data_IF_608051934985
#
_entry.id   IF_608051934985
#
_cell.length_a   1.000
_cell.length_b   1.000
_cell.length_c   1.000
_cell.angle_alpha   90.00
_cell.angle_beta   90.00
_cell.angle_gamma   90.00
#
_symmetry.space_group_name_H-M   'P 1'
#
loop_
_entity.id
_entity.type
_entity.pdbx_description
1 polymer ?
#
# COMPACT_ATOMS: atom_id res chain seq x y z
N UNK A 1 -1.03 5.38 -18.57
CA UNK A 1 0.40 6.03 -17.78
C UNK A 1 0.35 5.15 -16.72
N UNK A 2 1.83 4.88 -15.98
CA UNK A 2 1.77 4.46 -14.88
C UNK A 2 3.26 4.67 -14.04
N UNK A 3 2.73 5.53 -13.09
CA UNK A 3 3.53 6.04 -11.86
C UNK A 3 3.75 5.19 -10.80
N UNK A 4 5.10 4.46 -10.61
CA UNK A 4 5.64 4.03 -9.59
C UNK A 4 5.69 4.19 -8.35
N UNK A 5 5.98 6.08 -8.46
CA UNK A 5 6.37 5.88 -7.09
C UNK A 5 5.64 6.81 -6.16
N UNK A 6 4.36 6.82 -7.23
CA UNK A 6 2.97 7.74 -6.74
C UNK A 6 2.21 6.58 -6.17
N UNK A 7 2.55 5.13 -6.77
CA UNK A 7 1.04 4.20 -6.91
C UNK A 7 0.10 4.46 -7.58
N UNK A 8 0.15 4.79 -8.88
CA UNK A 8 -0.72 5.56 -9.84
C UNK A 8 -1.17 5.07 -11.40
N UNK A 9 -1.73 4.27 -11.43
CA UNK A 9 -1.83 3.76 -12.74
C UNK A 9 -3.41 4.67 -13.71
N UNK A 10 -3.02 5.39 -14.82
CA UNK A 10 -4.45 5.95 -15.37
C UNK A 10 -3.92 5.05 -16.36
N UNK A 11 -5.68 4.82 -17.23
CA UNK A 11 -6.01 3.95 -18.81
C UNK A 11 -6.86 4.85 -19.03
N UNK A 12 -6.58 4.86 -20.46
CA UNK A 12 -7.96 5.82 -21.14
C UNK A 12 -8.57 4.59 -22.49
N UNK A 13 -9.99 4.62 -22.58
CA UNK A 13 -10.47 3.60 -23.82
C UNK A 13 -10.25 4.82 -24.83
N UNK A 14 -9.81 4.14 -26.19
CA UNK A 14 -9.07 4.65 -27.37
C UNK A 14 -10.31 4.27 -28.47
N UNK A 15 -11.03 2.87 -28.25
CA UNK A 15 -12.03 2.93 -29.36
C UNK A 15 -13.20 1.72 -28.51
N UNK A 16 -14.03 1.99 -28.47
CA UNK A 16 -15.58 0.55 -28.45
C UNK A 16 -15.76 1.42 -27.04
N UNK A 17 -16.58 0.42 -26.33
CA UNK A 17 -17.13 0.62 -25.00
C UNK A 17 -17.75 2.25 -24.68
N UNK A 18 -17.39 2.35 -23.60
CA UNK A 18 -18.07 3.75 -23.67
C UNK A 18 -17.97 4.85 -24.79
N UNK A 19 -16.69 4.98 -25.41
CA UNK A 19 -17.24 5.55 -26.67
C UNK A 19 -18.21 5.49 -27.62
N UNK A 20 -18.72 4.06 -27.91
CA UNK A 20 -20.03 3.68 -28.53
C UNK A 20 -21.02 4.31 -27.92
N UNK A 21 -20.72 4.67 -26.52
CA UNK A 21 -22.37 5.20 -25.93
C UNK A 21 -22.31 6.66 -25.75
N UNK A 22 -21.81 7.35 -26.85
CA UNK A 22 -21.49 9.17 -26.98
C UNK A 22 -20.29 9.74 -26.15
N UNK A 23 -19.96 9.19 -25.40
CA UNK A 23 -18.99 9.67 -24.84
C UNK A 23 -17.00 9.58 -25.67
N UNK A 24 -16.81 10.87 -25.73
CA UNK A 24 -15.65 11.13 -26.33
C UNK A 24 -14.67 11.17 -26.00
N UNK A 25 -14.19 10.73 -24.62
CA UNK A 25 -13.32 10.58 -23.71
C UNK A 25 -13.58 9.73 -22.02
N UNK A 26 -12.91 8.75 -22.13
CA UNK A 26 -13.59 7.86 -21.10
C UNK A 26 -11.89 7.68 -20.56
N UNK A 27 -11.52 7.70 -19.05
CA UNK A 27 -10.50 7.32 -18.46
C UNK A 27 -10.59 7.02 -17.53
N UNK A 28 -9.96 6.31 -16.68
CA UNK A 28 -10.09 5.49 -15.59
C UNK A 28 -8.32 5.49 -14.87
N UNK A 29 -8.08 6.49 -13.34
CA UNK A 29 -7.23 6.27 -12.61
C UNK A 29 -7.58 5.08 -11.33
N UNK A 30 -6.73 4.70 -11.05
CA UNK A 30 -6.56 4.19 -9.81
C UNK A 30 -5.20 4.17 -8.82
N UNK A 31 -5.63 4.41 -7.65
CA UNK A 31 -4.18 4.83 -6.83
C UNK A 31 -4.62 3.74 -5.56
N UNK A 32 -3.14 3.23 -5.81
CA UNK A 32 -3.16 3.13 -3.83
C UNK A 32 -2.32 3.41 -3.00
N UNK A 33 -3.19 3.87 -1.59
CA UNK A 33 -2.58 4.28 -0.68
C UNK A 33 -2.41 3.97 0.51
N UNK A 34 -1.43 3.88 0.86
CA UNK A 34 -0.81 3.24 2.02
C UNK A 34 -1.43 3.58 3.19
N UNK A 35 -1.54 3.29 4.35
CA UNK A 35 -2.14 3.24 5.76
C UNK A 35 -0.76 2.65 6.55
N UNK A 36 -1.04 3.53 7.91
CA UNK A 36 0.28 3.06 8.94
C UNK A 36 0.18 1.51 9.34
N UNK A 37 -1.37 1.10 9.37
CA UNK A 37 -1.17 -0.19 9.58
C UNK A 37 -1.08 -1.80 8.91
N UNK A 38 0.24 -0.98 7.72
CA UNK A 38 0.23 -2.33 6.65
C UNK A 38 -0.98 -2.28 5.77
N UNK A 39 -2.43 -1.83 5.46
CA UNK A 39 -3.58 -1.55 4.66
C UNK A 39 -3.49 -0.75 3.98
N UNK A 40 -4.29 -0.54 2.94
CA UNK A 40 -4.44 0.29 1.60
C UNK A 40 -5.58 0.14 0.88
N UNK A 41 -5.89 1.69 0.74
CA UNK A 41 -6.93 2.14 0.61
C UNK A 41 -6.87 1.86 -1.23
N UNK A 42 -7.77 1.75 -1.63
CA UNK A 42 -7.61 1.75 -3.57
C UNK A 42 -8.62 2.34 -3.98
N UNK A 43 -8.46 3.75 -4.32
CA UNK A 43 -9.39 5.00 -4.56
C UNK A 43 -9.69 4.69 -6.82
N UNK A 44 -10.28 4.32 -7.12
CA UNK A 44 -10.87 4.64 -8.52
C UNK A 44 -11.34 5.45 -8.60
N UNK A 45 -11.29 6.73 -9.60
CA UNK A 45 -11.40 7.83 -10.27
C UNK A 45 -11.97 7.75 -11.79
N UNK A 46 -13.20 7.47 -12.36
CA UNK A 46 -13.47 7.72 -13.46
C UNK A 46 -13.79 9.04 -14.16
N UNK A 47 -12.96 9.14 -15.02
CA UNK A 47 -13.47 10.60 -15.92
C UNK A 47 -13.60 10.72 -17.21
N UNK A 48 -14.92 11.05 -17.45
CA UNK A 48 -15.46 10.84 -18.71
C UNK A 48 -16.20 12.13 -19.36
N UNK A 49 -15.96 12.53 -20.87
CA UNK A 49 -16.77 13.58 -20.88
C UNK A 49 -17.26 12.89 -22.30
N UNK A 50 -18.75 13.61 -23.08
CA UNK A 50 -19.28 13.18 -23.90
C UNK A 50 -20.12 14.10 -24.11
N UNK A 51 -21.63 14.31 -25.01
CA UNK A 51 -22.62 15.25 -25.94
C UNK A 51 -23.98 14.98 -25.00
N UNK A 52 -24.43 16.34 -25.42
CA UNK A 52 -25.42 16.31 -24.30
C UNK A 52 -26.57 15.51 -24.71
N UNK A 53 -26.75 15.59 -26.17
CA UNK A 53 -27.79 14.42 -26.58
C UNK A 53 -27.80 13.34 -26.16
N UNK A 54 -26.57 12.50 -25.04
CA UNK A 54 -26.10 11.26 -24.56
C UNK A 54 -26.17 11.45 -23.51
N UNK A 55 -26.31 12.49 -22.56
CA UNK A 55 -26.42 12.96 -21.16
C UNK A 55 -27.30 11.84 -20.65
N UNK A 56 -28.39 11.25 -20.67
CA UNK A 56 -28.74 10.09 -20.11
C UNK A 56 -27.21 8.98 -19.99
N UNK A 57 -26.58 8.53 -20.90
CA UNK A 57 -25.78 7.51 -20.68
C UNK A 57 -24.76 8.19 -19.56
N UNK A 58 -24.67 9.06 -19.14
CA UNK A 58 -24.06 9.34 -17.71
C UNK A 58 -24.41 8.34 -16.94
N UNK A 59 -25.81 7.80 -16.59
CA UNK A 59 -25.99 6.80 -15.15
C UNK A 59 -25.70 5.35 -15.47
N UNK A 60 -24.91 5.32 -16.97
CA UNK A 60 -24.12 4.12 -16.94
C UNK A 60 -23.05 3.85 -16.52
N UNK A 61 -22.36 4.96 -15.87
CA UNK A 61 -21.20 4.62 -15.51
C UNK A 61 -20.99 4.75 -13.92
N UNK A 62 -20.21 3.75 -13.63
CA UNK A 62 -20.10 3.06 -12.17
C UNK A 62 -18.89 3.52 -11.62
N UNK A 63 -19.09 3.53 -10.81
CA UNK A 63 -17.47 2.74 -9.67
C UNK A 63 -17.44 1.64 -9.10
N UNK A 64 -18.84 0.95 -8.92
CA UNK A 64 -18.94 -0.48 -8.47
C UNK A 64 -18.01 -1.68 -8.82
N UNK A 65 -18.47 -1.66 -9.91
CA UNK A 65 -17.72 -2.20 -11.23
C UNK A 65 -16.19 -2.39 -10.52
N UNK A 66 -15.60 -1.42 -10.66
CA UNK A 66 -14.22 -1.04 -9.92
C UNK A 66 -14.14 -1.02 -8.64
N UNK A 67 -14.48 -1.30 -7.49
CA UNK A 67 -14.77 -1.94 -6.18
C UNK A 67 -15.08 -2.86 -6.35
N UNK A 68 -16.22 -3.79 -7.28
CA UNK A 68 -16.15 -5.45 -7.14
C UNK A 68 -14.56 -5.80 -7.73
N UNK A 69 -14.11 -5.48 -8.71
CA UNK A 69 -13.07 -6.08 -9.31
C UNK A 69 -11.95 -5.58 -7.87
N UNK A 70 -11.95 -4.68 -7.36
CA UNK A 70 -10.75 -4.38 -6.20
C UNK A 70 -11.04 -5.39 -4.98
N UNK A 71 -11.79 -5.71 -4.67
CA UNK A 71 -12.15 -7.07 -3.91
C UNK A 71 -12.04 -8.22 -4.36
N UNK A 72 -12.23 -8.94 -5.41
CA UNK A 72 -11.89 -10.31 -6.14
C UNK A 72 -10.28 -10.34 -6.23
N UNK A 73 -9.67 -8.85 -6.59
CA UNK A 73 -8.05 -8.78 -6.69
C UNK A 73 -7.70 -9.08 -4.96
N UNK A 74 -7.77 -8.18 -3.95
CA UNK A 74 -7.90 -8.22 -2.66
C UNK A 74 -8.49 -9.82 -2.03
N UNK A 75 -9.62 -10.88 -2.29
CA UNK A 75 -9.48 -11.93 -2.11
C UNK A 75 -8.65 -12.93 -2.57
N UNK A 76 -8.37 -12.80 -4.16
CA UNK A 76 -7.18 -14.12 -4.81
C UNK A 76 -5.97 -13.34 -3.85
N UNK A 77 -5.30 -12.35 -3.40
CA UNK A 77 -4.61 -12.01 -3.20
C UNK A 77 -3.99 -12.90 -2.00
N UNK A 78 -5.02 -12.66 -0.96
CA UNK A 78 -5.09 -13.11 0.36
C UNK A 78 -5.32 -14.94 0.00
N UNK A 79 -5.96 -15.07 -0.43
CA UNK A 79 -6.06 -16.99 -0.63
C UNK A 79 -4.92 -17.28 -1.18
N UNK A 80 -4.03 -16.65 -1.88
CA UNK A 80 -2.69 -16.86 -2.63
C UNK A 80 -1.57 -17.13 -1.11
N UNK A 81 -1.74 -15.96 -0.66
CA UNK A 81 -0.77 -15.98 0.50
C UNK A 81 -1.07 -17.18 1.66
N UNK A 82 -1.73 -18.26 1.66
CA UNK A 82 -1.81 -18.73 2.43
C UNK A 82 -1.32 -20.55 2.16
N UNK A 83 -0.52 -21.15 3.08
CA UNK A 83 0.58 -21.26 3.79
C UNK A 83 1.76 -21.34 3.75
N UNK A 84 2.30 -21.28 2.43
CA UNK A 84 3.41 -21.50 1.89
C UNK A 84 5.12 -20.27 2.11
N UNK A 85 4.42 -19.17 2.49
CA UNK A 85 4.96 -17.97 2.98
C UNK A 85 4.76 -17.36 4.28
N UNK A 86 4.67 -18.25 5.34
CA UNK A 86 4.43 -17.81 6.66
C UNK A 86 6.00 -18.01 7.21
N UNK A 87 7.43 -18.54 6.43
CA UNK A 87 8.63 -18.79 7.30
C UNK A 87 9.67 -17.39 7.16
N UNK A 88 9.21 -16.13 6.22
CA UNK A 88 10.13 -15.30 5.71
C UNK A 88 9.96 -13.58 6.72
N UNK A 89 9.17 -13.66 7.41
CA UNK A 89 8.81 -12.37 8.31
C UNK A 89 8.68 -12.84 9.83
N UNK A 90 9.32 -13.43 10.06
CA UNK A 90 9.84 -13.92 11.92
C UNK A 90 11.54 -14.38 11.95
N UNK A 91 12.06 -12.75 12.09
CA UNK A 91 13.10 -12.60 12.28
C UNK A 91 13.09 -10.95 12.69
N UNK A 92 13.11 -10.77 13.84
CA UNK A 92 13.32 -9.27 14.43
C UNK A 92 12.03 -9.43 16.05
N UNK A 93 12.26 -10.41 16.85
CA UNK A 93 11.78 -10.18 18.02
C UNK A 93 12.01 -9.46 18.94
N UNK A 94 11.50 -8.63 19.62
CA UNK A 94 12.14 -7.25 20.40
C UNK A 94 12.34 -7.52 22.00
N UNK A 95 13.48 -6.58 22.30
CA UNK A 95 13.56 -6.40 23.62
C UNK A 95 14.29 -7.19 24.48
N UNK A 96 14.64 -6.73 25.99
CA UNK A 96 15.89 -5.81 26.11
C UNK A 96 16.59 -6.73 26.88
N UNK A 97 18.17 -6.64 26.81
CA UNK A 97 19.18 -6.33 28.68
C UNK A 97 20.03 -5.36 29.01
N UNK A 98 19.36 -4.81 29.49
CA UNK A 98 20.30 -3.64 30.27
C UNK A 98 20.92 -4.74 31.82
N UNK A 99 21.96 -4.89 32.06
CA UNK A 99 22.23 -4.50 33.39
C UNK A 99 23.61 -4.78 33.17
N UNK A 100 24.79 -3.98 33.53
CA UNK A 100 25.68 -3.82 33.80
C UNK A 100 26.39 -5.04 34.72
N UNK A 101 27.97 -4.82 33.98
CA UNK A 101 29.47 -4.84 34.94
C UNK A 101 30.34 -4.33 34.54
N UNK A 102 30.38 -3.16 35.05
CA UNK A 102 31.87 -2.20 34.92
C UNK A 102 32.53 -2.72 36.20
N UNK A 103 33.26 -3.52 35.63
CA UNK A 103 34.27 -4.32 36.86
C UNK A 103 35.39 -2.79 37.33
N UNK A 104 35.67 -2.90 38.56
CA UNK A 104 36.27 -2.01 39.30
C UNK A 104 37.63 -1.57 39.24
N UNK A 105 37.84 -0.45 40.29
CA UNK A 105 39.39 0.15 39.85
C UNK A 105 40.19 -0.71 41.09
N UNK A 106 41.83 -1.02 40.52
CA UNK A 106 42.70 -0.84 41.57
C UNK A 106 42.79 0.15 42.69
N UNK A 107 42.67 -0.23 43.69
CA UNK A 107 43.15 0.47 45.26
C UNK A 107 43.67 -0.21 45.88
N UNK A 108 44.87 -0.82 46.02
CA UNK A 108 45.65 -1.59 47.14
C UNK A 108 45.78 -0.81 48.31
N UNK A 109 45.55 -0.17 49.35
CA UNK A 109 45.87 0.11 50.76
C UNK A 109 47.17 -0.33 51.26
N UNK A 110 48.04 0.59 51.88
CA UNK A 110 48.55 0.55 53.00
C UNK A 110 50.22 1.44 52.83
N UNK A 111 49.84 1.92 54.33
CA UNK A 111 50.92 2.41 54.83
C UNK A 111 51.98 1.69 55.35
N UNK A 112 53.27 2.06 54.98
CA UNK A 112 54.89 2.11 56.08
C UNK A 112 55.28 3.34 56.36
N UNK A 113 55.46 3.99 57.28
CA UNK A 113 56.63 4.15 57.56
C UNK A 113 57.52 3.75 58.10
N UNK A 114 58.96 4.52 58.21
CA UNK A 114 59.88 4.00 59.43
C UNK A 114 61.66 4.52 58.39
N UNK A 115 62.21 5.37 58.81
CA UNK A 115 63.38 5.13 58.36
C UNK A 115 63.88 6.35 56.91
#
# INVERSE_FOLDING_TARGET
MVDNKNYVKEARVIEGGFLDLGFWKYSVRFEIIGKEDKTSVIRSTIEYEGDDQHASNASLVSTSVLASIAEAITKYIKEQRSPAQASEQTTGEKAPEQTSEKQAPEQTSGERSMN
#
